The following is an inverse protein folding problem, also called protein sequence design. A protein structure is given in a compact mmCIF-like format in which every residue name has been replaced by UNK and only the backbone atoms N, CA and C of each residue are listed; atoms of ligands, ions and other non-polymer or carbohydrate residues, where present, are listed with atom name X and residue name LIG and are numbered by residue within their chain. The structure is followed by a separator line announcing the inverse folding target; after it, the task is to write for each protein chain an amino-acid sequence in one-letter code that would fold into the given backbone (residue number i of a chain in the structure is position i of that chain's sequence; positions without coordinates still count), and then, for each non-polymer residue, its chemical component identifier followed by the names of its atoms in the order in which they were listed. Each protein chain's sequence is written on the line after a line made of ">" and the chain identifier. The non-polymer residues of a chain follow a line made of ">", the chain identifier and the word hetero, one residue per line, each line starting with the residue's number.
data_IF_278828188834
#
_entry.id   IF_278828188834
#
_cell.length_a   1.000
_cell.length_b   1.000
_cell.length_c   1.000
_cell.angle_alpha   90.00
_cell.angle_beta   90.00
_cell.angle_gamma   90.00
#
_symmetry.space_group_name_H-M   'P 1'
#
loop_
_entity.id
_entity.type
_entity.pdbx_description
1 polymer ?
#
# COMPACT_ATOMS: atom_id res chain seq x y z
N UNK A 1 -11.47 -11.89 7.98
CA UNK A 1 -12.66 -11.49 7.72
C UNK A 1 -13.98 -12.28 7.47
N UNK A 2 -13.88 -13.33 7.24
CA UNK A 2 -14.76 -14.29 6.87
C UNK A 2 -14.94 -15.07 7.87
N UNK A 3 -14.17 -15.38 9.27
CA UNK A 3 -14.40 -16.13 10.28
C UNK A 3 -15.35 -15.40 11.23
N UNK A 4 -14.39 -13.95 10.67
CA UNK A 4 -15.00 -12.95 12.20
C UNK A 4 -16.76 -12.28 11.73
N UNK A 5 -16.84 -12.32 10.55
CA UNK A 5 -18.15 -11.46 9.74
C UNK A 5 -18.96 -12.52 10.08
N UNK A 6 -19.24 -13.74 9.43
CA UNK A 6 -19.71 -15.13 9.49
C UNK A 6 -19.70 -15.27 11.00
N UNK A 7 -19.62 -14.87 12.32
CA UNK A 7 -19.47 -15.31 13.65
C UNK A 7 -20.73 -14.46 14.00
N UNK A 8 -20.35 -13.22 13.77
CA UNK A 8 -21.55 -11.85 14.26
C UNK A 8 -22.91 -11.39 13.55
N UNK A 9 -22.40 -12.07 12.03
CA UNK A 9 -22.97 -12.02 10.79
C UNK A 9 -23.46 -13.06 10.30
N UNK A 10 -24.10 -14.31 10.95
CA UNK A 10 -24.48 -15.77 10.25
C UNK A 10 -25.22 -15.67 8.87
N UNK A 11 -26.40 -14.98 8.74
CA UNK A 11 -27.32 -14.60 8.10
C UNK A 11 -27.81 -13.37 7.47
N UNK A 12 -28.33 -13.16 6.58
CA UNK A 12 -28.77 -11.78 6.16
C UNK A 12 -29.75 -10.80 6.78
N UNK A 13 -30.36 -11.66 8.04
CA UNK A 13 -31.28 -11.37 9.27
C UNK A 13 -30.17 -10.08 9.81
N UNK A 14 -29.14 -10.97 10.45
CA UNK A 14 -28.23 -10.24 11.10
C UNK A 14 -27.93 -8.87 10.40
N UNK A 15 -27.57 -9.00 9.41
CA UNK A 15 -27.63 -7.67 8.32
C UNK A 15 -28.35 -7.00 9.04
N UNK A 16 -29.86 -6.82 8.11
CA UNK A 16 -31.49 -6.00 7.91
C UNK A 16 -31.36 -5.82 9.00
N UNK A 17 -30.82 -6.31 10.30
CA UNK A 17 -31.64 -6.05 11.49
C UNK A 17 -30.43 -5.00 12.73
N UNK A 18 -29.18 -4.76 12.07
CA UNK A 18 -28.42 -4.07 12.63
C UNK A 18 -28.01 -2.32 11.88
N UNK A 19 -29.06 -1.84 12.79
CA UNK A 19 -29.23 -0.13 11.88
C UNK A 19 -28.02 0.71 12.42
N UNK A 20 -26.93 -0.03 13.19
CA UNK A 20 -25.79 0.88 13.22
C UNK A 20 -24.78 0.65 11.90
N UNK A 21 -24.18 -0.32 11.24
CA UNK A 21 -24.42 -1.14 10.19
C UNK A 21 -24.87 -0.49 8.78
N UNK A 22 -25.88 -0.26 8.83
CA UNK A 22 -26.73 0.42 7.86
C UNK A 22 -26.50 1.63 7.73
N UNK A 23 -26.57 2.06 8.85
CA UNK A 23 -26.30 3.70 9.37
C UNK A 23 -24.73 4.39 8.32
N UNK A 24 -24.45 3.34 9.08
CA UNK A 24 -22.39 3.49 8.78
C UNK A 24 -22.15 3.30 7.69
N UNK A 25 -22.68 2.57 6.77
CA UNK A 25 -22.61 2.14 5.18
C UNK A 25 -23.09 3.60 4.52
N UNK A 26 -23.97 3.95 4.39
CA UNK A 26 -25.30 5.20 4.00
C UNK A 26 -24.24 5.94 4.35
N UNK A 27 -23.76 6.57 5.50
CA UNK A 27 -23.21 7.78 5.62
C UNK A 27 -21.78 7.84 4.71
N UNK A 28 -21.08 6.90 4.89
CA UNK A 28 -19.55 6.64 4.01
C UNK A 28 -20.30 7.00 2.26
N UNK A 29 -21.43 6.30 1.91
CA UNK A 29 -21.90 6.90 0.42
C UNK A 29 -22.40 8.33 0.08
N UNK A 30 -23.10 8.49 1.12
CA UNK A 30 -23.95 9.84 0.87
C UNK A 30 -23.38 11.19 1.40
N UNK A 31 -22.56 10.65 2.35
CA UNK A 31 -21.58 12.10 2.66
C UNK A 31 -19.79 12.00 2.66
N UNK A 32 -19.87 10.76 3.07
CA UNK A 32 -18.48 10.12 3.01
C UNK A 32 -17.63 10.64 1.30
N UNK A 33 -18.51 10.34 0.54
CA UNK A 33 -18.32 9.92 -1.10
C UNK A 33 -19.48 10.43 -1.91
N UNK A 34 -19.87 11.75 -1.45
CA UNK A 34 -21.29 12.36 -2.25
C UNK A 34 -21.55 12.35 -3.67
N UNK A 35 -19.90 12.64 -3.75
CA UNK A 35 -19.78 12.67 -5.75
C UNK A 35 -19.55 11.49 -6.29
N UNK A 36 -19.43 10.29 -5.73
CA UNK A 36 -19.45 9.08 -6.20
C UNK A 36 -21.31 8.26 -5.92
N UNK A 37 -21.98 8.81 -4.99
CA UNK A 37 -22.94 7.88 -4.67
C UNK A 37 -23.84 7.17 -5.60
N UNK A 38 -24.15 7.97 -6.73
CA UNK A 38 -24.74 7.46 -7.72
C UNK A 38 -24.00 6.57 -8.94
N UNK A 39 -22.38 6.28 -8.50
CA UNK A 39 -21.37 5.69 -9.19
C UNK A 39 -21.98 4.13 -9.33
N UNK A 40 -22.02 3.12 -10.48
CA UNK A 40 -21.93 1.84 -10.40
C UNK A 40 -20.76 1.44 -9.09
N UNK A 41 -20.75 0.31 -8.73
CA UNK A 41 -20.03 -0.42 -7.67
C UNK A 41 -19.92 -0.76 -6.65
N UNK A 42 -21.01 0.38 -5.98
CA UNK A 42 -21.17 0.34 -4.43
C UNK A 42 -21.99 -1.12 -4.02
N UNK A 43 -21.12 -1.74 -3.23
CA UNK A 43 -21.71 -3.33 -2.81
C UNK A 43 -23.11 -2.58 -1.97
N UNK A 44 -24.04 -3.91 -2.06
CA UNK A 44 -25.36 -3.46 -1.81
C UNK A 44 -25.86 -3.13 0.44
N UNK A 45 -24.69 -3.70 0.81
CA UNK A 45 -24.73 -4.54 1.98
C UNK A 45 -26.08 -5.10 2.68
N UNK A 46 -26.35 -6.19 1.72
CA UNK A 46 -27.53 -6.89 2.16
C UNK A 46 -27.04 -8.30 2.74
N UNK A 47 -25.96 -9.17 2.43
CA UNK A 47 -25.90 -10.42 2.91
C UNK A 47 -24.20 -10.60 3.49
N UNK A 48 -23.88 -11.48 4.64
CA UNK A 48 -22.61 -11.55 4.73
C UNK A 48 -21.54 -11.36 4.04
N UNK A 49 -21.85 -11.79 3.03
CA UNK A 49 -20.81 -11.66 1.79
C UNK A 49 -20.49 -10.53 1.65
N UNK A 50 -21.29 -9.46 0.94
CA UNK A 50 -21.25 -7.94 0.97
C UNK A 50 -20.18 -7.58 2.22
N UNK A 51 -20.86 -7.55 3.64
CA UNK A 51 -19.62 -6.91 4.50
C UNK A 51 -18.64 -7.44 4.33
N UNK A 52 -18.57 -8.81 4.21
CA UNK A 52 -16.91 -9.34 3.90
C UNK A 52 -16.39 -8.63 2.71
N UNK A 53 -16.74 -8.40 1.55
CA UNK A 53 -16.44 -7.79 0.93
C UNK A 53 -15.96 -5.82 0.65
N UNK A 54 -17.24 -5.61 2.05
CA UNK A 54 -16.46 -4.37 2.58
C UNK A 54 -15.47 -3.80 3.03
N UNK A 55 -16.00 -5.01 4.31
CA UNK A 55 -14.66 -4.63 5.28
C UNK A 55 -13.35 -5.16 4.76
N UNK A 56 -12.71 -5.94 3.41
CA UNK A 56 -11.69 -6.88 3.25
C UNK A 56 -10.98 -5.78 2.57
N UNK A 57 -12.00 -5.02 1.34
CA UNK A 57 -11.49 -4.09 0.52
C UNK A 57 -11.01 -2.65 1.84
N UNK A 58 -11.92 -2.35 2.71
CA UNK A 58 -11.33 -0.99 3.31
C UNK A 58 -9.92 -1.41 4.42
N UNK A 59 -9.77 -2.52 4.80
CA UNK A 59 -8.58 -3.06 5.45
C UNK A 59 -7.31 -3.02 4.11
N UNK A 60 -7.53 -3.82 3.19
CA UNK A 60 -6.80 -3.78 2.01
C UNK A 60 -5.94 -2.82 1.56
N UNK A 61 -6.98 -1.28 1.73
CA UNK A 61 -6.70 -0.24 1.10
C UNK A 61 -5.80 0.28 1.96
N UNK A 62 -6.43 0.11 3.23
CA UNK A 62 -5.80 1.03 4.06
C UNK A 62 -4.16 0.10 5.31
N UNK A 63 -4.19 -0.88 4.76
CA UNK A 63 -2.97 -1.66 5.02
C UNK A 63 -2.39 -1.91 3.84
N UNK A 64 -2.42 -3.44 2.99
CA UNK A 64 -0.97 -4.05 2.15
C UNK A 64 -1.38 -3.33 0.99
N UNK A 65 -1.94 -2.19 0.59
CA UNK A 65 -2.31 -1.28 -0.81
C UNK A 65 -1.13 -0.07 -0.45
N UNK A 66 -1.74 0.33 0.51
CA UNK A 66 -0.99 1.95 1.20
C UNK A 66 0.60 1.25 1.72
N UNK A 67 0.94 0.32 2.16
CA UNK A 67 2.09 -0.22 1.88
C UNK A 67 3.08 -0.64 1.02
N UNK A 68 2.51 -1.10 0.05
CA UNK A 68 2.49 -1.07 -1.47
C UNK A 68 3.32 -0.15 -1.89
N UNK A 69 2.31 1.17 -1.94
CA UNK A 69 2.72 2.17 -2.99
C UNK A 69 3.56 3.02 -1.68
N UNK A 70 4.15 3.07 -0.55
CA UNK A 70 3.98 4.04 0.10
C UNK A 70 5.60 3.57 0.84
N UNK A 71 5.87 2.54 1.40
CA UNK A 71 7.32 2.28 1.97
C UNK A 71 8.42 1.74 1.25
N UNK A 72 8.20 2.39 -0.29
CA UNK A 72 9.27 1.82 -1.16
C UNK A 72 9.58 3.24 -1.91
N UNK A 73 8.98 4.36 -1.26
CA UNK A 73 8.70 5.95 -2.16
C UNK A 73 10.56 6.15 -2.16
N UNK A 74 11.09 6.28 -0.93
CA UNK A 74 12.46 6.42 -0.89
C UNK A 74 13.49 5.56 -1.23
N UNK A 75 13.18 4.21 -1.95
CA UNK A 75 14.27 3.45 -2.30
C UNK A 75 14.03 3.89 -3.84
N UNK A 76 12.67 4.10 -4.55
CA UNK A 76 13.06 4.35 -5.46
C UNK A 76 13.26 6.37 -5.83
N UNK A 77 12.89 7.11 -5.31
CA UNK A 77 13.10 8.20 -4.99
C UNK A 77 14.33 9.34 -4.76
N UNK A 78 14.71 8.61 -3.46
CA UNK A 78 15.69 8.90 -3.02
C UNK A 78 17.22 9.27 -3.68
N UNK A 79 17.24 8.50 -5.11
CA UNK A 79 18.38 8.71 -6.10
C UNK A 79 17.06 9.25 -7.47
N UNK A 80 17.17 10.81 -7.33
CA UNK A 80 16.02 11.24 -7.94
C UNK A 80 15.93 11.32 -9.56
N UNK A 81 17.23 10.80 -10.46
CA UNK A 81 16.72 10.40 -11.75
C UNK A 81 16.26 9.12 -12.21
N UNK A 82 16.28 8.81 -10.90
CA UNK A 82 14.69 6.85 -11.33
C UNK A 82 13.51 7.37 -10.98
N UNK A 83 13.53 8.70 -10.74
CA UNK A 83 11.96 9.00 -10.34
C UNK A 83 11.85 10.74 -10.66
N UNK A 84 11.86 11.37 -11.49
CA UNK A 84 12.30 12.74 -11.45
C UNK A 84 10.51 13.36 -11.15
N UNK A 85 10.79 13.91 -10.53
CA UNK A 85 9.27 14.91 -9.86
C UNK A 85 8.67 15.80 -10.99
N UNK A 86 9.57 16.54 -11.66
CA UNK A 86 9.13 17.37 -12.32
C UNK A 86 10.19 17.39 -14.05
N UNK A 87 9.32 18.32 -14.95
CA UNK A 87 10.40 18.69 -15.91
C UNK A 87 10.28 20.19 -15.87
N UNK A 88 11.31 20.76 -15.89
CA UNK A 88 11.33 22.01 -15.98
C UNK A 88 11.64 22.82 -17.27
N UNK A 89 12.20 21.93 -17.96
CA UNK A 89 12.22 22.60 -19.88
C UNK A 89 11.48 21.35 -20.39
N UNK A 90 11.26 21.44 -22.36
CA UNK A 90 10.85 20.36 -22.90
C UNK A 90 11.85 19.41 -22.33
N UNK A 91 11.22 18.12 -22.49
CA UNK A 91 12.22 16.95 -22.97
C UNK A 91 12.96 16.81 -24.23
N UNK A 92 13.72 16.77 -24.74
CA UNK A 92 14.49 16.57 -26.01
C UNK A 92 13.28 15.51 -26.50
N UNK A 93 12.88 15.77 -27.74
CA UNK A 93 12.42 14.94 -28.40
C UNK A 93 12.91 13.03 -28.95
N UNK A 94 11.86 12.16 -29.42
CA UNK A 94 12.58 11.21 -30.37
C UNK A 94 12.59 11.37 -31.65
N UNK A 95 12.29 12.42 -32.28
CA UNK A 95 12.76 13.12 -33.45
C UNK A 95 14.03 13.24 -34.12
N UNK A 96 14.79 12.52 -34.34
CA UNK A 96 16.53 12.70 -34.58
C UNK A 96 16.27 14.01 -35.25
N UNK A 97 15.75 14.66 -36.30
CA UNK A 97 15.94 15.25 -37.27
C UNK A 97 15.59 17.25 -36.07
N UNK A 98 15.24 16.89 -35.05
CA UNK A 98 14.84 17.65 -33.73
C UNK A 98 15.86 17.94 -32.87
N UNK A 99 16.71 16.55 -32.37
CA UNK A 99 17.42 16.28 -31.45
C UNK A 99 18.45 17.79 -31.16
N UNK A 100 18.35 18.64 -30.55
CA UNK A 100 19.56 19.63 -30.25
C UNK A 100 20.75 19.43 -30.06
N UNK A 101 21.87 20.20 -30.94
CA UNK A 101 23.42 19.79 -30.93
C UNK A 101 24.15 19.41 -29.42
N UNK A 102 23.38 20.59 -28.73
CA UNK A 102 23.42 20.15 -27.21
C UNK A 102 23.47 18.68 -26.53
N UNK A 103 22.66 18.32 -26.72
CA UNK A 103 21.87 17.42 -26.67
C UNK A 103 22.59 15.74 -26.99
N UNK A 104 23.12 15.92 -27.95
CA UNK A 104 24.08 15.24 -28.80
C UNK A 104 25.64 15.07 -28.30
N UNK A 105 25.99 16.31 -27.86
CA UNK A 105 27.52 16.70 -27.50
C UNK A 105 27.62 16.56 -25.95
N UNK A 106 26.44 16.63 -25.14
CA UNK A 106 26.40 16.37 -23.96
C UNK A 106 24.41 16.24 -23.42
N UNK A 107 24.31 14.87 -23.14
CA UNK A 107 22.99 14.51 -22.92
C UNK A 107 22.53 14.88 -21.18
N UNK A 108 23.67 14.65 -20.56
CA UNK A 108 23.81 14.60 -18.96
C UNK A 108 23.15 15.97 -18.43
N UNK A 109 23.81 16.98 -18.87
CA UNK A 109 23.62 18.56 -19.40
C UNK A 109 22.08 18.76 -19.52
N UNK A 110 21.29 18.43 -20.15
CA UNK A 110 20.76 19.12 -21.11
C UNK A 110 19.32 18.15 -20.24
N UNK A 111 19.47 16.77 -19.73
CA UNK A 111 18.56 16.11 -18.99
C UNK A 111 18.57 16.52 -17.51
N UNK A 112 19.96 17.15 -16.98
CA UNK A 112 19.60 17.98 -15.51
C UNK A 112 19.03 19.11 -15.35
N UNK A 113 19.38 19.94 -16.48
CA UNK A 113 18.55 21.03 -16.66
C UNK A 113 16.72 20.77 -16.54
N UNK A 114 16.43 19.92 -17.44
CA UNK A 114 14.72 19.22 -17.90
C UNK A 114 14.77 18.75 -15.99
N UNK A 115 15.21 18.19 -15.19
CA UNK A 115 15.10 17.57 -14.29
C UNK A 115 14.75 18.22 -13.07
N UNK A 116 14.89 18.13 -11.86
CA UNK A 116 14.51 19.09 -10.84
C UNK A 116 15.73 19.60 -10.20
N UNK A 117 16.15 20.60 -9.76
CA UNK A 117 16.80 21.58 -9.14
C UNK A 117 17.18 21.13 -8.01
N UNK A 118 18.50 20.83 -7.77
CA UNK A 118 19.11 20.07 -6.15
C UNK A 118 18.08 20.57 -5.34
N UNK A 119 17.78 21.93 -5.05
CA UNK A 119 16.80 21.81 -4.20
C UNK A 119 15.63 21.19 -4.32
N UNK A 120 14.52 21.26 -5.32
CA UNK A 120 13.47 20.32 -5.71
C UNK A 120 14.01 19.35 -5.44
N UNK A 121 14.83 18.35 -6.02
CA UNK A 121 15.31 17.12 -5.81
C UNK A 121 15.26 17.09 -4.14
N UNK A 122 16.22 17.76 -3.35
CA UNK A 122 16.40 17.35 -2.29
C UNK A 122 15.53 17.48 -1.34
N UNK A 123 14.32 18.31 -1.66
CA UNK A 123 13.00 18.65 -0.98
C UNK A 123 12.22 17.20 -1.26
N UNK A 124 12.29 16.89 -2.65
CA UNK A 124 11.38 15.70 -2.74
C UNK A 124 12.09 14.30 -1.90
N UNK A 125 13.32 14.39 -2.11
CA UNK A 125 14.26 13.31 -1.50
C UNK A 125 13.93 13.37 0.32
N UNK A 126 14.21 14.38 0.42
CA UNK A 126 13.43 14.48 2.26
C UNK A 126 12.00 14.01 2.72
N UNK A 127 11.20 14.34 1.84
CA UNK A 127 9.88 14.48 1.94
C UNK A 127 9.36 13.01 1.98
N UNK A 128 10.18 11.90 0.59
CA UNK A 128 9.80 10.76 0.61
C UNK A 128 10.45 9.73 1.55
N UNK A 129 12.03 10.02 2.20
CA UNK A 129 12.80 9.40 3.35
C UNK A 129 11.42 9.49 4.56
N UNK A 130 10.60 10.87 4.82
CA UNK A 130 9.75 10.97 6.14
C UNK A 130 8.36 10.09 5.82
N UNK A 131 8.21 9.59 4.90
CA UNK A 131 7.04 9.31 4.23
C UNK A 131 7.43 7.52 3.97
N UNK A 132 8.51 7.46 4.16
CA UNK A 132 8.76 5.88 3.85
C UNK A 132 9.09 4.99 5.50
N UNK A 133 9.27 6.12 6.60
CA UNK A 133 10.16 5.75 7.83
C UNK A 133 9.16 5.03 8.63
N UNK A 134 8.89 3.81 9.21
CA UNK A 134 8.24 3.46 10.02
C UNK A 134 8.76 4.18 11.44
N UNK A 135 7.55 4.20 12.13
CA UNK A 135 7.63 4.92 13.42
C UNK A 135 7.53 3.48 14.81
N UNK A 136 8.81 4.07 15.83
CA UNK A 136 8.82 2.84 16.79
C UNK A 136 7.64 2.16 17.30
N UNK A 137 7.18 3.08 17.60
CA UNK A 137 5.36 2.25 17.84
C UNK A 137 4.63 2.29 16.48
N UNK A 138 4.87 1.79 15.81
CA UNK A 138 3.65 1.24 14.61
C UNK A 138 3.25 -0.59 14.97
N UNK A 139 2.38 -0.13 14.32
CA UNK A 139 1.11 -1.43 14.72
C UNK A 139 1.23 -2.32 13.27
N UNK A 140 2.03 -3.29 13.32
CA UNK A 140 1.79 -4.25 12.22
C UNK A 140 0.83 -5.48 12.08
N UNK A 141 0.36 -5.46 10.81
CA UNK A 141 -1.08 -6.45 10.80
C UNK A 141 -0.31 -7.94 11.19
N UNK A 142 -1.51 -8.70 12.10
CA UNK A 142 -1.22 -9.72 13.03
C UNK A 142 -0.13 -9.60 13.88
N UNK A 143 0.19 -8.59 14.16
CA UNK A 143 1.22 -8.72 15.43
C UNK A 143 0.46 -8.86 16.65
N UNK A 144 -0.41 -7.84 17.29
CA UNK A 144 -1.27 -7.78 18.50
C UNK A 144 -2.28 -8.17 18.32
N UNK A 145 -3.06 -9.12 18.90
CA UNK A 145 -4.82 -8.52 19.27
C UNK A 145 -5.28 -7.79 19.78
N UNK A 146 -6.41 -7.74 19.24
CA UNK A 146 -7.32 -6.73 20.07
C UNK A 146 -7.94 -7.17 20.95
N UNK A 147 -7.86 -6.61 22.26
CA UNK A 147 -8.18 -7.19 23.67
C UNK A 147 -9.61 -7.91 23.25
N UNK A 148 -10.58 -7.21 22.84
CA UNK A 148 -12.43 -7.64 22.79
C UNK A 148 -12.02 -8.90 21.61
N UNK A 149 -11.04 -9.08 20.97
CA UNK A 149 -10.95 -10.50 20.06
C UNK A 149 -10.78 -11.26 20.97
N UNK A 150 -9.87 -10.94 22.14
CA UNK A 150 -9.04 -12.30 22.56
C UNK A 150 -9.81 -12.74 23.77
N UNK A 151 -11.02 -11.98 23.89
CA UNK A 151 -11.78 -12.83 24.74
C UNK A 151 -13.16 -13.55 24.24
N UNK A 152 -13.32 -13.31 23.10
CA UNK A 152 -13.80 -14.44 22.23
C UNK A 152 -13.06 -15.32 21.46
N UNK A 153 -13.40 -16.97 22.12
CA UNK A 153 -12.62 -17.95 21.63
C UNK A 153 -12.92 -18.33 20.20
N UNK A 154 -14.08 -18.28 19.36
CA UNK A 154 -14.08 -18.29 17.87
C UNK A 154 -12.88 -16.97 17.16
N UNK A 155 -12.91 -16.20 17.61
CA UNK A 155 -12.39 -14.89 17.05
C UNK A 155 -10.69 -15.00 17.29
N UNK A 156 -10.38 -15.09 18.37
CA UNK A 156 -9.19 -15.25 19.20
C UNK A 156 -8.68 -16.36 17.96
N UNK A 157 -9.22 -17.39 17.97
CA UNK A 157 -8.77 -18.71 17.33
C UNK A 157 -8.54 -18.22 15.37
N UNK A 158 -9.55 -16.97 15.17
CA UNK A 158 -9.36 -17.40 13.78
C UNK A 158 -8.52 -16.35 13.85
N UNK A 159 -7.97 -15.02 14.65
CA UNK A 159 -6.68 -13.72 14.85
C UNK A 159 -5.42 -14.99 14.30
N UNK A 160 -5.48 -16.19 15.71
CA UNK A 160 -3.95 -16.70 15.42
C UNK A 160 -4.02 -17.89 14.35
N UNK A 161 -4.72 -18.09 13.36
CA UNK A 161 -4.48 -18.58 11.82
C UNK A 161 -4.60 -17.14 10.84
N UNK A 162 -4.91 -16.28 11.37
CA UNK A 162 -4.34 -15.26 10.29
C UNK A 162 -2.97 -15.05 10.21
N UNK A 163 -2.94 -14.80 11.71
CA UNK A 163 -1.35 -14.62 12.22
C UNK A 163 -0.41 -15.81 11.23
N UNK A 164 -1.00 -16.73 11.38
CA UNK A 164 -0.19 -18.21 10.88
C UNK A 164 0.27 -18.16 9.59
N UNK A 165 -1.14 -17.36 8.65
CA UNK A 165 -0.73 -17.18 7.44
C UNK A 165 0.02 -16.13 7.10
N UNK A 166 0.04 -15.26 7.67
CA UNK A 166 1.01 -14.05 7.53
C UNK A 166 2.63 -14.56 7.57
N UNK A 167 2.98 -15.23 8.48
CA UNK A 167 4.04 -15.82 8.44
C UNK A 167 4.44 -16.55 7.49
N UNK A 168 3.65 -17.40 7.20
CA UNK A 168 3.88 -18.27 5.89
C UNK A 168 4.04 -17.73 4.73
N UNK A 169 2.71 -16.52 4.71
CA UNK A 169 3.48 -15.55 3.44
C UNK A 169 4.81 -14.57 3.36
N UNK A 170 5.05 -14.46 4.44
CA UNK A 170 6.87 -13.62 4.56
C UNK A 170 7.45 -14.92 3.95
N UNK A 171 7.43 -15.98 4.58
CA UNK A 171 8.50 -17.17 4.11
C UNK A 171 8.48 -17.19 2.76
N UNK A 172 6.62 -17.13 1.78
CA UNK A 172 7.18 -17.45 0.53
C UNK A 172 7.47 -15.81 -0.12
N UNK A 173 7.43 -14.87 0.47
CA UNK A 173 8.14 -13.66 -0.08
C UNK A 173 9.76 -14.02 -0.36
N UNK A 174 10.44 -14.33 1.09
CA UNK A 174 11.90 -14.80 0.74
C UNK A 174 12.05 -16.17 -0.11
N UNK A 175 11.48 -17.02 -0.32
CA UNK A 175 11.80 -18.23 -1.24
C UNK A 175 11.59 -17.31 -2.76
N UNK A 176 10.44 -16.27 -3.00
CA UNK A 176 10.46 -15.86 -4.20
C UNK A 176 11.71 -14.80 -4.50
N UNK A 177 12.06 -13.90 -4.14
CA UNK A 177 13.02 -13.21 -3.85
C UNK A 177 14.69 -14.24 -4.09
N UNK A 178 14.40 -15.20 -3.58
CA UNK A 178 15.80 -16.20 -3.71
C UNK A 178 15.81 -17.06 -4.95
N UNK A 179 14.83 -16.86 -5.41
CA UNK A 179 14.87 -17.88 -7.10
C UNK A 179 15.15 -16.81 -7.82
N UNK A 180 16.15 -17.02 -8.28
CA UNK A 180 16.82 -16.60 -10.05
C UNK A 180 16.38 -16.81 -10.64
N UNK A 181 14.90 -17.79 -10.87
CA UNK A 181 14.46 -18.24 -12.24
C UNK A 181 12.96 -16.90 -12.78
N UNK A 182 12.83 -16.53 -10.77
CA UNK A 182 12.11 -14.78 -10.75
C UNK A 182 12.52 -13.26 -11.46
N UNK A 183 13.09 -13.52 -12.66
CA UNK A 183 13.94 -12.35 -12.68
C UNK A 183 13.26 -11.04 -12.36
N UNK A 184 12.56 -10.97 -12.17
CA UNK A 184 11.62 -9.24 -11.59
C UNK A 184 11.79 -9.44 -10.37
N UNK A 185 12.51 -9.98 -9.61
CA UNK A 185 12.39 -10.00 -7.89
C UNK A 185 14.30 -10.33 -7.67
N UNK A 186 15.02 -10.80 -8.76
CA UNK A 186 16.19 -11.50 -8.47
C UNK A 186 17.19 -10.95 -9.61
N UNK A 187 18.56 -10.63 -9.18
CA UNK A 187 19.20 -10.29 -10.46
C UNK A 187 20.16 -8.98 -9.73
N UNK A 188 21.30 -8.78 -10.41
CA UNK A 188 22.28 -7.44 -10.39
C UNK A 188 21.24 -5.99 -10.46
N UNK A 189 21.43 -5.41 -9.54
CA UNK A 189 20.71 -4.18 -9.31
C UNK A 189 19.05 -4.16 -8.83
N UNK A 190 18.81 -5.33 -8.60
CA UNK A 190 17.16 -5.47 -8.46
C UNK A 190 17.04 -5.53 -6.62
N UNK A 191 16.40 -4.53 -6.10
CA UNK A 191 16.17 -4.87 -4.60
C UNK A 191 14.97 -5.91 -4.45
N UNK A 192 15.54 -6.94 -3.68
CA UNK A 192 14.48 -7.73 -2.88
C UNK A 192 12.83 -7.06 -2.66
N UNK A 193 11.80 -7.65 -3.10
CA UNK A 193 10.75 -6.53 -3.22
C UNK A 193 9.71 -7.47 -1.60
N UNK A 194 9.97 -6.92 -1.12
CA UNK A 194 9.79 -7.04 0.48
C UNK A 194 8.33 -6.42 1.02
N UNK A 195 7.86 -5.28 0.58
CA UNK A 195 6.77 -4.10 0.92
C UNK A 195 5.67 -5.16 1.30
N UNK A 196 5.60 -6.33 0.69
CA UNK A 196 4.60 -7.01 1.82
C UNK A 196 4.72 -7.95 2.65
N UNK A 197 5.68 -7.76 3.41
CA UNK A 197 6.06 -8.70 4.41
C UNK A 197 5.39 -8.11 6.20
N UNK A 198 4.54 -9.05 6.67
CA UNK A 198 4.05 -8.04 7.38
C UNK A 198 3.93 -7.30 8.51
N UNK A 199 5.57 -7.48 8.94
CA UNK A 199 5.83 -6.82 9.91
C UNK A 199 6.97 -5.93 9.42
N UNK A 200 8.00 -4.74 10.72
CA UNK A 200 9.26 -4.61 9.87
C UNK A 200 9.76 -3.68 11.37
N UNK A 201 11.09 -3.24 11.37
CA UNK A 201 11.50 -2.02 12.37
C UNK A 201 11.41 -1.04 11.70
N UNK A 202 11.85 -0.34 12.95
CA UNK A 202 11.86 1.18 13.00
C UNK A 202 12.63 1.69 11.93
N UNK A 203 11.92 2.82 11.38
CA UNK A 203 12.93 3.47 9.99
C UNK A 203 12.40 3.49 8.28
N UNK A 204 13.43 3.55 7.48
CA UNK A 204 13.11 3.09 6.54
C UNK A 204 13.73 2.02 6.09
N UNK A 205 13.10 1.10 5.97
CA UNK A 205 13.48 -0.61 5.89
C UNK A 205 12.81 -1.02 4.20
N UNK A 206 11.78 -1.06 3.68
CA UNK A 206 11.27 -1.08 2.27
C UNK A 206 10.43 -2.16 2.59
N UNK A 207 9.63 -2.80 3.76
CA UNK A 207 9.11 -3.49 4.20
C UNK A 207 7.93 -3.35 5.48
N UNK A 208 7.24 -4.52 6.03
CA UNK A 208 6.37 -4.30 6.71
C UNK A 208 4.79 -3.69 6.49
N UNK A 209 3.77 -3.76 6.84
CA UNK A 209 2.27 -3.96 6.26
C UNK A 209 1.93 -3.43 8.17
N UNK A 210 1.32 -2.33 7.87
CA UNK A 210 0.82 -1.17 8.74
C UNK A 210 -0.42 -1.74 8.89
N UNK A 211 -1.40 -1.42 10.06
CA UNK A 211 -2.70 -1.49 10.04
C UNK A 211 -3.54 -0.56 9.09
N UNK A 212 -2.77 0.73 8.95
CA UNK A 212 -3.49 1.64 8.86
C UNK A 212 -2.81 2.49 7.78
N UNK A 213 -3.18 3.73 7.07
CA UNK A 213 -2.16 4.63 6.55
C UNK A 213 -1.85 5.36 7.59
N UNK A 214 -0.79 5.49 7.99
CA UNK A 214 0.41 6.00 9.66
C UNK A 214 0.83 7.13 9.15
N UNK A 215 1.60 7.10 7.80
CA UNK A 215 2.64 7.75 6.83
C UNK A 215 2.34 7.73 5.54
#
# INVERSE_FOLDING_TARGET
>A
MSAYVNHYYPDENAIKNDKELIAWWEEIKEKGHPDKKKAAGWPSLKTPKDLIQIVSTIAWVGCGHHSAVNFIQYAHAGYFPSRPSIARTNMPTEDFDQIPEEFIDNPESVILEAFPSIAQASTVAQTMLILSAHSPDEEYIGKKIEPAWAEDPTIARAFEKFKMRLNKLEKTIDKRNENSELKNRHGAGLVPYEVLKPTSDYGVTGKGVPYSVST
#
